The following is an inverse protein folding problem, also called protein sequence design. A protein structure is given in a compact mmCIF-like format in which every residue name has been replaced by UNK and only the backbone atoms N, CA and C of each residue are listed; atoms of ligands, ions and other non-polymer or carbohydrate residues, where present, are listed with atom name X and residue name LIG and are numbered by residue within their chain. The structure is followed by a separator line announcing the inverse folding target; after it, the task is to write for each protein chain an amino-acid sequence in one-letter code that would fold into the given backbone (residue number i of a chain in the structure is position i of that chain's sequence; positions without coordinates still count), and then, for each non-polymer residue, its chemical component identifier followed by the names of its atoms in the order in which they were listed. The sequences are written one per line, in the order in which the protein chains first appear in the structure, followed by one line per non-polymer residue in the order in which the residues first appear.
data_IF_263377833261
#
_entry.id   IF_263377833261
#
_cell.length_a   1.000
_cell.length_b   1.000
_cell.length_c   1.000
_cell.angle_alpha   90.00
_cell.angle_beta   90.00
_cell.angle_gamma   90.00
#
_symmetry.space_group_name_H-M   'P 1'
#
loop_
_entity.id
_entity.type
_entity.pdbx_description
1 polymer ?
#
# COMPACT_ATOMS: atom_id res chain seq x y z
N UNK A 1 6.24 15.16 7.00
CA UNK A 1 5.09 14.27 6.04
C UNK A 1 3.81 14.32 6.65
N UNK A 2 2.98 14.44 6.33
CA UNK A 2 1.59 14.87 6.90
C UNK A 2 0.99 13.35 7.38
N UNK A 3 0.34 13.26 8.80
CA UNK A 3 -0.14 12.13 9.48
C UNK A 3 -0.75 11.34 8.63
N UNK A 4 -1.64 11.44 8.05
CA UNK A 4 -2.86 11.11 7.37
C UNK A 4 -2.31 9.62 6.16
N UNK A 5 -1.10 10.63 4.94
CA UNK A 5 -0.37 10.11 4.23
C UNK A 5 0.26 8.78 4.27
N UNK A 6 1.09 8.92 5.69
CA UNK A 6 1.99 8.30 6.58
C UNK A 6 1.70 7.05 7.04
N UNK A 7 0.14 7.34 7.94
CA UNK A 7 -0.71 6.55 8.17
C UNK A 7 -1.10 5.44 7.11
N UNK A 8 -1.13 5.74 6.09
CA UNK A 8 -1.70 5.12 4.71
C UNK A 8 -0.55 4.28 4.31
N UNK A 9 0.42 4.85 4.18
CA UNK A 9 1.89 4.02 3.60
C UNK A 9 2.01 2.79 4.24
N UNK A 10 1.92 3.34 5.83
CA UNK A 10 2.22 2.59 7.11
C UNK A 10 1.43 1.11 7.18
N UNK A 11 0.19 1.27 7.00
CA UNK A 11 -0.74 0.38 6.78
C UNK A 11 -0.78 -0.33 5.39
N UNK A 12 -0.26 0.03 4.71
CA UNK A 12 -0.31 -0.99 3.44
C UNK A 12 1.14 -1.48 3.53
N UNK A 13 2.65 -0.89 4.09
CA UNK A 13 3.45 -1.72 4.61
C UNK A 13 3.30 -2.87 5.61
N UNK A 14 2.18 -2.27 6.80
CA UNK A 14 2.45 -3.85 7.59
C UNK A 14 1.68 -4.35 7.13
N UNK A 15 0.74 -4.53 6.03
CA UNK A 15 -0.37 -5.73 5.29
C UNK A 15 0.49 -6.55 4.60
N UNK A 16 1.57 -6.30 4.13
CA UNK A 16 2.50 -6.85 2.87
C UNK A 16 3.85 -7.57 3.77
N UNK A 17 4.23 -6.94 4.92
CA UNK A 17 4.84 -7.87 5.97
C UNK A 17 4.23 -9.36 6.86
N UNK A 18 2.41 -8.93 7.10
CA UNK A 18 2.07 -9.81 7.57
C UNK A 18 1.66 -10.78 6.38
N UNK A 19 1.30 -10.37 4.97
CA UNK A 19 0.70 -11.42 4.38
C UNK A 19 2.40 -12.17 3.69
N UNK A 20 3.67 -11.93 3.99
CA UNK A 20 5.30 -12.84 4.38
C UNK A 20 5.22 -13.30 5.23
N UNK A 21 4.35 -13.36 6.63
CA UNK A 21 4.80 -14.05 7.15
C UNK A 21 3.25 -15.54 7.19
N UNK A 22 2.04 -14.61 6.65
CA UNK A 22 1.05 -15.43 6.45
C UNK A 22 1.26 -16.89 5.90
N UNK A 23 1.95 -16.48 4.55
CA UNK A 23 2.41 -17.44 3.15
C UNK A 23 3.27 -18.28 3.98
N UNK A 24 4.70 -17.99 4.68
CA UNK A 24 5.32 -18.97 5.87
C UNK A 24 4.61 -20.04 6.37
N UNK A 25 3.60 -19.90 6.82
CA UNK A 25 2.68 -20.50 7.48
C UNK A 25 2.06 -21.89 6.79
N UNK A 26 1.84 -22.17 5.38
CA UNK A 26 1.50 -23.36 5.11
C UNK A 26 0.26 -23.85 5.35
N UNK A 27 -0.75 -22.27 5.36
CA UNK A 27 -1.96 -23.03 5.88
C UNK A 27 -2.74 -22.96 4.33
N UNK A 28 -3.59 -23.92 4.78
CA UNK A 28 -4.69 -24.55 3.87
C UNK A 28 -5.78 -23.21 3.28
N UNK A 29 -6.04 -22.60 4.84
CA UNK A 29 -7.16 -21.78 5.05
C UNK A 29 -6.97 -21.04 6.02
N UNK A 30 -7.96 -19.51 5.50
CA UNK A 30 -7.99 -18.78 6.66
C UNK A 30 -8.77 -19.36 7.87
N UNK A 31 -9.65 -20.34 7.72
CA UNK A 31 -10.65 -20.29 8.83
C UNK A 31 -10.08 -21.22 9.90
N UNK A 32 -11.10 -20.85 11.01
CA UNK A 32 -10.48 -21.82 12.14
C UNK A 32 -8.91 -21.07 13.11
N UNK A 33 -8.58 -20.21 12.32
CA UNK A 33 -7.64 -19.76 13.35
C UNK A 33 -7.36 -17.96 13.35
N UNK A 34 -6.81 -17.53 14.18
CA UNK A 34 -6.22 -16.17 14.38
C UNK A 34 -5.75 -14.92 13.29
N UNK A 35 -4.52 -15.88 12.73
CA UNK A 35 -3.78 -15.50 11.38
C UNK A 35 -4.80 -15.19 10.19
N UNK A 36 -5.92 -16.30 10.23
CA UNK A 36 -6.82 -16.41 9.27
C UNK A 36 -8.01 -15.23 9.21
N UNK A 37 -8.10 -14.89 10.62
CA UNK A 37 -9.05 -14.16 10.69
C UNK A 37 -8.16 -12.56 10.43
N UNK A 38 -7.02 -12.14 11.05
CA UNK A 38 -6.04 -11.36 10.68
C UNK A 38 -5.80 -10.74 9.49
N UNK A 39 -5.49 -12.07 8.58
CA UNK A 39 -4.95 -11.73 6.99
C UNK A 39 -6.39 -11.03 5.98
N UNK A 40 -7.29 -11.55 6.68
CA UNK A 40 -8.44 -10.76 5.89
C UNK A 40 -8.68 -9.36 6.24
N UNK A 41 -8.39 -8.65 8.05
CA UNK A 41 -8.28 -7.35 8.26
C UNK A 41 -7.62 -6.77 7.61
N UNK A 42 -6.39 -7.16 7.45
CA UNK A 42 -5.53 -6.42 7.20
C UNK A 42 -5.20 -6.09 5.43
N UNK A 43 -6.12 -7.37 4.80
CA UNK A 43 -6.18 -6.99 3.66
C UNK A 43 -7.18 -5.77 3.16
N UNK A 44 -8.47 -5.74 4.25
CA UNK A 44 -9.23 -4.74 3.99
C UNK A 44 -8.84 -3.28 4.21
N UNK A 45 -7.49 -3.44 5.28
CA UNK A 45 -7.57 -2.32 5.80
C UNK A 45 -6.86 -1.80 4.43
N UNK A 46 -5.85 -2.76 3.82
CA UNK A 46 -4.80 -2.40 2.81
C UNK A 46 -5.44 -1.56 1.91
N UNK A 47 -6.91 -2.31 1.49
CA UNK A 47 -7.83 -1.77 0.32
C UNK A 47 -7.97 -0.79 0.36
N UNK A 48 -8.68 -0.10 1.49
CA UNK A 48 -9.02 1.34 2.42
C UNK A 48 -7.96 2.33 2.04
N UNK A 49 -6.62 1.69 2.55
CA UNK A 49 -5.37 2.99 2.92
C UNK A 49 -4.75 3.16 0.87
N UNK A 50 -5.01 1.73 0.12
CA UNK A 50 -4.63 2.43 -0.75
C UNK A 50 -5.79 3.04 -1.66
N UNK A 51 -7.09 3.20 -1.33
CA UNK A 51 -7.93 3.89 -2.48
C UNK A 51 -8.24 5.14 -2.27
N UNK A 52 -6.94 5.54 -0.97
CA UNK A 52 -6.89 6.74 -0.90
C UNK A 52 -5.73 7.67 -0.93
N UNK A 53 -4.64 6.80 -1.30
CA UNK A 53 -3.06 7.15 -1.40
C UNK A 53 -2.95 8.45 -2.53
N UNK A 54 -3.65 8.23 -4.04
CA UNK A 54 -3.62 9.17 -4.65
C UNK A 54 -4.22 10.30 -4.49
N UNK A 55 -4.88 10.86 -4.41
CA UNK A 55 -5.59 11.87 -3.52
C UNK A 55 -5.14 12.46 -1.84
N UNK A 56 -4.50 12.01 -1.33
CA UNK A 56 -3.34 12.41 -0.44
C UNK A 56 -2.46 12.36 -1.05
N UNK A 57 -1.40 12.40 -1.83
CA UNK A 57 -0.31 12.49 -2.15
C UNK A 57 -0.51 13.81 -3.19
N UNK A 58 -1.72 14.19 -3.80
CA UNK A 58 -2.10 15.19 -4.50
C UNK A 58 -2.26 16.64 -3.92
N UNK A 59 -2.96 16.35 -2.55
CA UNK A 59 -3.19 17.30 -1.28
C UNK A 59 -1.44 17.61 -0.84
N UNK A 60 -0.94 16.82 -0.69
CA UNK A 60 0.33 16.64 -0.03
C UNK A 60 1.34 17.91 -0.81
N UNK A 61 1.42 17.88 -2.57
CA UNK A 61 2.10 18.65 -3.54
C UNK A 61 0.99 20.00 -3.33
N UNK A 62 -0.33 19.99 -3.48
CA UNK A 62 -0.93 21.58 -3.34
C UNK A 62 -0.42 22.21 -1.69
N UNK A 63 -0.84 21.42 -0.62
CA UNK A 63 -0.28 22.33 0.47
C UNK A 63 0.84 22.42 0.85
N UNK A 64 1.98 21.61 0.47
CA UNK A 64 3.70 21.98 0.89
C UNK A 64 3.85 23.00 -0.40
N UNK A 65 3.38 23.04 -1.63
CA UNK A 65 3.66 23.66 -2.51
C UNK A 65 4.92 23.30 -3.51
N UNK A 66 4.89 21.65 -3.38
CA UNK A 66 5.87 20.84 -4.17
C UNK A 66 6.34 21.40 -5.59
N UNK A 67 7.48 21.48 -5.65
CA UNK A 67 7.98 21.76 -7.03
C UNK A 67 8.69 21.16 -8.06
N UNK A 68 8.88 20.76 -9.14
CA UNK A 68 8.06 21.59 -10.32
C UNK A 68 6.47 20.32 -10.25
N UNK A 69 5.43 20.78 -10.19
CA UNK A 69 4.19 20.26 -9.55
C UNK A 69 3.64 19.17 -10.42
N UNK A 70 4.13 19.54 -11.84
CA UNK A 70 3.61 19.01 -12.81
C UNK A 70 4.51 17.45 -12.82
N UNK A 71 5.61 17.48 -12.47
CA UNK A 71 6.54 15.55 -12.27
C UNK A 71 6.16 14.80 -11.07
N UNK A 72 5.24 15.44 -10.20
CA UNK A 72 4.80 14.90 -9.05
C UNK A 72 3.93 14.23 -9.33
N UNK A 73 2.73 15.08 -10.19
CA UNK A 73 1.39 14.23 -11.02
C UNK A 73 1.69 14.04 -11.81
N UNK A 74 2.54 13.80 -12.59
CA UNK A 74 3.24 12.37 -13.51
C UNK A 74 2.93 11.32 -12.98
N UNK A 75 3.86 11.21 -11.94
CA UNK A 75 4.33 10.64 -10.94
C UNK A 75 3.25 9.86 -10.36
N UNK A 76 1.87 10.31 -10.19
CA UNK A 76 0.62 10.08 -9.44
C UNK A 76 -0.10 9.18 -10.49
N UNK A 77 0.00 9.46 -11.20
CA UNK A 77 -1.08 9.27 -12.38
C UNK A 77 -0.48 7.09 -12.20
N UNK A 78 1.24 6.90 -12.34
CA UNK A 78 1.60 5.97 -12.24
C UNK A 78 1.08 4.94 -10.75
N UNK A 79 0.97 6.17 -9.83
CA UNK A 79 1.17 5.91 -8.55
C UNK A 79 -0.89 5.00 -8.53
N UNK A 80 -1.38 6.11 -9.17
CA UNK A 80 -3.04 5.76 -9.46
C UNK A 80 -3.10 4.54 -9.98
N UNK A 81 -2.09 4.35 -10.76
CA UNK A 81 -2.81 2.93 -11.93
C UNK A 81 -1.83 1.73 -11.11
N UNK A 82 -0.95 1.95 -10.84
CA UNK A 82 -0.25 0.17 -9.64
C UNK A 82 -1.25 0.15 -8.40
N UNK A 83 -2.18 1.32 -7.66
CA UNK A 83 -2.92 1.26 -6.31
C UNK A 83 -4.03 0.73 -7.17
N UNK A 84 -4.67 1.25 -8.13
CA UNK A 84 -5.76 0.03 -8.47
C UNK A 84 -5.88 -1.26 -9.03
N UNK A 85 -4.26 -1.60 -9.92
CA UNK A 85 -4.31 -2.87 -10.07
C UNK A 85 -4.02 -3.84 -9.12
N UNK A 86 -3.56 -3.18 -7.83
CA UNK A 86 -3.51 -3.53 -6.03
C UNK A 86 -4.44 -3.67 -5.43
N UNK A 87 -5.34 -3.12 -5.68
CA UNK A 87 -6.99 -3.02 -5.34
C UNK A 87 -7.57 -4.15 -6.06
N UNK A 88 -8.08 -4.54 -7.79
CA UNK A 88 -8.34 -5.50 -7.94
C UNK A 88 -7.97 -6.78 -7.77
N UNK A 89 -6.38 -7.28 -7.43
CA UNK A 89 -6.10 -8.42 -6.70
C UNK A 89 -6.63 -8.37 -5.67
N UNK A 90 -6.05 -7.67 -4.74
CA UNK A 90 -6.30 -7.61 -2.98
C UNK A 90 -8.51 -8.11 -3.20
N UNK A 91 -9.02 -7.25 -3.86
CA UNK A 91 -10.98 -7.19 -3.91
C UNK A 91 -10.74 -8.79 -4.42
N UNK A 92 -10.20 -9.28 -5.12
CA UNK A 92 -10.10 -10.61 -5.77
C UNK A 92 -9.92 -11.59 -4.72
N UNK A 93 -8.91 -11.92 -4.06
CA UNK A 93 -8.78 -12.47 -2.62
C UNK A 93 -9.41 -12.64 -2.17
N UNK A 94 -10.09 -11.18 -1.17
CA UNK A 94 -11.33 -11.05 -0.49
C UNK A 94 -12.33 -11.48 -1.27
N UNK A 95 -12.56 -11.65 -1.85
CA UNK A 95 -13.80 -12.66 -2.26
C UNK A 95 -14.26 -14.18 -2.43
N UNK A 96 -12.87 -14.30 -2.25
CA UNK A 96 -12.62 -15.87 -2.00
C UNK A 96 -13.46 -16.88 -0.70
N UNK A 97 -13.95 -17.81 -0.85
CA UNK A 97 -14.68 -18.05 0.67
C UNK A 97 -13.52 -18.62 1.53
N UNK A 98 -12.01 -18.72 0.93
CA UNK A 98 -11.17 -19.49 1.62
C UNK A 98 -10.10 -18.71 1.53
N UNK A 99 -8.75 -18.58 2.12
CA UNK A 99 -7.84 -17.68 1.56
C UNK A 99 -6.60 -18.16 2.65
N UNK A 100 -5.72 -19.64 1.35
CA UNK A 100 -4.68 -20.03 1.53
C UNK A 100 -4.17 -19.54 2.20
N UNK A 101 -2.32 -20.10 2.25
CA UNK A 101 -1.17 -19.30 1.87
C UNK A 101 -0.52 -19.12 1.20
N UNK A 102 -0.63 -20.16 -0.05
CA UNK A 102 -0.48 -20.78 -1.33
C UNK A 102 -1.34 -19.35 -2.13
N UNK A 103 -2.42 -18.99 -1.65
CA UNK A 103 -2.76 -17.88 -2.32
C UNK A 103 -2.35 -16.24 -1.86
N UNK A 104 -2.34 -16.38 -0.49
CA UNK A 104 -1.23 -14.73 -0.50
C UNK A 104 -0.30 -14.76 -1.09
N UNK A 105 0.60 -15.94 -1.23
CA UNK A 105 1.99 -15.97 -1.37
C UNK A 105 2.04 -15.82 -3.04
N UNK A 106 1.25 -16.11 -3.75
CA UNK A 106 0.54 -15.69 -5.26
C UNK A 106 0.59 -14.24 -5.42
N UNK A 107 -0.32 -13.95 -4.14
CA UNK A 107 -0.75 -12.17 -4.74
C UNK A 107 -0.02 -11.14 -4.23
N UNK A 108 1.31 -12.02 -3.16
CA UNK A 108 2.38 -11.02 -2.70
C UNK A 108 3.49 -11.46 -3.80
N UNK A 109 3.69 -12.28 -4.85
CA UNK A 109 4.47 -12.62 -6.13
C UNK A 109 3.98 -11.63 -7.38
N UNK A 110 2.41 -10.74 -7.44
CA UNK A 110 2.22 -10.23 -8.39
C UNK A 110 2.54 -8.89 -8.37
N UNK A 111 2.99 -8.54 -9.77
CA UNK A 111 4.07 -7.15 -9.69
C UNK A 111 3.27 -6.55 -9.73
N UNK A 112 1.74 -5.84 -9.20
CA UNK A 112 1.15 -4.89 -8.83
C UNK A 112 1.45 -4.47 -7.79
N UNK A 113 1.04 -5.21 -6.30
CA UNK A 113 1.26 -4.68 -5.18
C UNK A 113 3.18 -4.40 -4.50
N UNK A 114 3.77 -5.18 -5.63
CA UNK A 114 5.21 -5.09 -4.80
C UNK A 114 5.80 -3.22 -6.61
N UNK A 115 4.76 -3.27 -7.19
CA UNK A 115 5.17 -1.75 -7.63
C UNK A 115 4.74 -0.67 -7.31
N UNK A 116 3.22 -0.64 -6.34
CA UNK A 116 2.84 -0.13 -5.76
C UNK A 116 3.47 0.09 -4.48
N UNK A 117 3.84 -0.58 -3.90
CA UNK A 117 4.96 -0.82 -2.85
C UNK A 117 6.60 0.02 -2.64
N UNK A 118 6.79 -0.50 -4.02
CA UNK A 118 7.98 0.97 -5.14
C UNK A 118 8.00 2.18 -4.60
N UNK A 119 6.98 2.28 -5.48
CA UNK A 119 6.09 4.23 -5.76
C UNK A 119 6.19 4.43 -4.30
N UNK A 120 5.38 4.00 -2.94
CA UNK A 120 5.23 5.06 -2.18
C UNK A 120 6.97 4.48 -1.65
N UNK A 121 7.59 3.68 -1.46
CA UNK A 121 9.30 4.05 -0.87
C UNK A 121 10.01 5.65 -1.30
N UNK A 122 9.57 5.48 -2.78
CA UNK A 122 10.18 6.60 -3.96
C UNK A 122 9.56 7.71 -3.64
N UNK A 123 7.88 7.66 -3.03
CA UNK A 123 7.34 9.38 -2.50
C UNK A 123 7.97 9.24 -0.96
N UNK A 124 8.12 8.20 -0.62
CA UNK A 124 8.65 8.74 0.85
C UNK A 124 9.83 9.25 1.33
N UNK A 125 11.15 8.87 0.58
CA UNK A 125 12.29 9.41 0.38
C UNK A 125 12.46 10.75 -0.01
N UNK A 126 11.47 10.69 -1.06
CA UNK A 126 11.34 11.85 -1.81
C UNK A 126 11.20 13.45 -0.36
N UNK A 127 9.96 12.98 0.11
CA UNK A 127 8.76 13.52 0.63
C UNK A 127 9.80 13.85 1.82
N UNK A 128 10.31 12.92 2.58
CA UNK A 128 11.18 13.10 3.88
C UNK A 128 12.72 13.79 3.60
N UNK A 129 13.36 13.80 2.45
CA UNK A 129 14.07 14.90 2.34
C UNK A 129 13.90 16.03 2.18
N UNK A 130 12.91 16.71 1.22
CA UNK A 130 12.26 18.17 1.16
C UNK A 130 11.55 18.65 2.67
N UNK A 131 11.54 17.44 2.93
CA UNK A 131 10.44 18.04 4.56
C UNK A 131 11.71 17.97 5.23
N UNK A 132 12.72 17.65 5.38
CA UNK A 132 13.77 17.90 6.50
C UNK A 132 14.64 19.28 5.95
N UNK A 133 14.83 19.14 4.83
CA UNK A 133 15.36 20.66 4.70
C UNK A 133 14.74 21.77 4.84
N UNK A 134 13.22 21.87 4.73
CA UNK A 134 12.07 23.08 5.20
C UNK A 134 12.56 23.10 6.94
N UNK A 135 12.71 22.20 7.72
CA UNK A 135 12.97 22.34 9.26
C UNK A 135 14.25 22.44 9.15
N UNK A 136 15.27 22.28 8.24
CA UNK A 136 16.61 22.61 8.94
C UNK A 136 16.53 24.42 9.23
N UNK A 137 15.82 25.08 8.16
CA UNK A 137 15.56 26.62 7.97
C UNK A 137 14.89 27.12 8.89
#
# INVERSE_FOLDING_TARGET
MPSEILEHCNTVEECYEFMLAYAAQGRPSDQGSKSGAQIREFLQRAATAIAALAEGYSKVVKDERLEPAEKYHAFFAVLDRDGRASLAAIDLVLAQPSISSQLVDNLNASVHLRALLTDLFLMSDILSSHLNSQQIR
#
